data_IF_738663028973
#
_entry.id   IF_738663028973
#
_cell.length_a   1.000
_cell.length_b   1.000
_cell.length_c   1.000
_cell.angle_alpha   90.00
_cell.angle_beta   90.00
_cell.angle_gamma   90.00
#
_symmetry.space_group_name_H-M   'P 1'
#
loop_
_entity.id
_entity.type
_entity.pdbx_description
1 polymer ?
#
# COMPACT_ATOMS: atom_id res chain seq x y z
N UNK A 1 -2.04 30.25 27.94
CA UNK A 1 -1.81 28.69 27.66
C UNK A 1 -2.97 27.47 26.85
N UNK A 2 -4.08 27.93 26.34
CA UNK A 2 -4.43 27.18 25.52
C UNK A 2 -3.51 26.66 23.98
N UNK A 3 -3.28 28.20 23.62
CA UNK A 3 -2.23 28.03 22.70
C UNK A 3 -1.32 27.25 22.00
N UNK A 4 -0.65 26.79 23.55
CA UNK A 4 0.57 25.44 23.32
C UNK A 4 -0.04 24.16 22.99
N UNK A 5 -1.21 24.15 23.65
CA UNK A 5 -1.63 22.71 23.14
C UNK A 5 -2.46 22.92 21.65
N UNK A 6 -2.85 23.43 21.57
CA UNK A 6 -3.48 23.73 19.89
C UNK A 6 -2.39 23.60 18.56
N UNK A 7 -1.20 24.25 19.45
CA UNK A 7 0.08 24.00 18.39
C UNK A 7 0.75 22.44 18.42
N UNK A 8 0.88 21.45 19.44
CA UNK A 8 1.28 20.70 19.75
C UNK A 8 0.42 19.53 19.05
N UNK A 9 -1.13 19.58 19.21
CA UNK A 9 -2.26 18.90 18.51
C UNK A 9 -2.26 19.06 17.04
N UNK A 10 -1.36 19.67 16.13
CA UNK A 10 -2.09 20.54 14.87
C UNK A 10 -0.71 19.60 14.49
N UNK A 11 0.79 19.99 14.97
CA UNK A 11 1.99 19.40 14.79
C UNK A 11 1.59 17.48 14.80
N UNK A 12 1.13 17.25 15.86
CA UNK A 12 0.57 15.71 15.95
C UNK A 12 -0.19 15.01 14.64
N UNK A 13 -1.08 16.21 14.49
CA UNK A 13 -1.96 15.29 13.28
C UNK A 13 -1.04 15.60 12.03
N UNK A 14 -0.32 16.75 11.58
CA UNK A 14 0.50 16.83 10.57
C UNK A 14 1.58 15.46 10.40
N UNK A 15 2.20 15.20 11.41
CA UNK A 15 2.87 13.81 11.56
C UNK A 15 2.26 12.34 10.83
N UNK A 16 1.36 12.05 11.73
CA UNK A 16 0.89 10.76 11.15
C UNK A 16 -0.25 10.93 9.63
N UNK A 17 -0.50 12.02 8.86
CA UNK A 17 -0.61 12.34 7.72
C UNK A 17 0.16 11.92 6.99
N UNK A 18 1.44 12.66 7.15
CA UNK A 18 2.22 12.58 6.37
C UNK A 18 3.40 10.69 6.16
N UNK A 19 2.69 9.97 7.38
CA UNK A 19 3.32 8.73 7.82
C UNK A 19 2.54 8.19 6.60
N UNK A 20 0.97 8.34 7.01
CA UNK A 20 -0.27 7.44 6.11
C UNK A 20 0.10 7.60 4.48
N UNK A 21 0.37 8.93 4.14
CA UNK A 21 1.43 9.20 2.56
C UNK A 21 2.20 8.36 2.53
N UNK A 22 3.19 8.29 3.29
CA UNK A 22 4.39 7.51 2.75
C UNK A 22 4.58 6.24 2.84
N UNK A 23 3.50 5.70 3.85
CA UNK A 23 3.04 4.17 3.80
C UNK A 23 2.36 4.07 2.85
N UNK A 24 1.35 4.96 1.91
CA UNK A 24 1.10 4.22 0.96
C UNK A 24 1.80 4.66 -0.58
N UNK A 25 2.92 5.32 -0.30
CA UNK A 25 3.89 5.65 -1.73
C UNK A 25 4.74 4.28 -1.65
N UNK A 26 5.24 3.85 -0.56
CA UNK A 26 5.78 2.68 -0.63
C UNK A 26 5.06 1.44 -0.76
N UNK A 27 3.65 1.33 -0.76
CA UNK A 27 3.02 0.46 -1.29
C UNK A 27 2.87 0.27 -2.82
N UNK A 28 2.82 1.47 -3.05
CA UNK A 28 2.84 1.30 -4.76
C UNK A 28 3.94 1.38 -5.12
N UNK A 29 5.09 1.79 -4.72
CA UNK A 29 6.57 1.53 -5.21
C UNK A 29 6.88 0.13 -5.36
N UNK A 30 6.04 -0.90 -4.23
CA UNK A 30 6.54 -2.59 -4.05
C UNK A 30 5.68 -3.05 -5.08
N UNK A 31 4.30 -2.39 -5.04
CA UNK A 31 3.23 -2.97 -6.60
C UNK A 31 3.68 -2.87 -8.01
N UNK A 32 4.03 -1.55 -8.22
CA UNK A 32 4.88 -1.21 -9.63
C UNK A 32 6.23 -2.46 -9.78
N UNK A 33 6.76 -2.37 -8.72
CA UNK A 33 8.17 -2.97 -8.68
C UNK A 33 7.93 -4.70 -9.20
N UNK A 34 6.73 -4.96 -8.20
CA UNK A 34 6.28 -6.71 -8.51
C UNK A 34 5.53 -6.74 -9.39
N UNK A 35 4.62 -6.07 -10.45
CA UNK A 35 4.21 -6.30 -11.27
C UNK A 35 5.04 -6.06 -12.66
N UNK A 36 6.28 -5.15 -12.52
CA UNK A 36 6.88 -4.57 -13.70
C UNK A 36 7.98 -6.12 -14.02
N UNK A 37 8.53 -6.67 -12.44
CA UNK A 37 9.28 -8.15 -13.01
C UNK A 37 8.59 -9.28 -12.97
N UNK A 38 6.98 -9.20 -13.46
CA UNK A 38 6.38 -10.20 -13.48
C UNK A 38 6.12 -11.16 -12.15
N UNK A 39 6.21 -10.98 -10.86
CA UNK A 39 5.80 -11.13 -10.32
C UNK A 39 4.54 -11.24 -9.53
N UNK A 40 3.93 -10.25 -9.47
CA UNK A 40 2.30 -9.78 -9.06
C UNK A 40 1.41 -10.06 -10.86
N UNK A 41 0.96 -11.16 -11.36
CA UNK A 41 0.40 -11.51 -12.57
C UNK A 41 -1.15 -11.70 -12.13
N UNK A 42 -1.52 -11.36 -13.13
CA UNK A 42 -3.18 -11.48 -12.92
C UNK A 42 -3.85 -12.86 -13.66
N UNK A 43 -4.46 -14.14 -12.56
CA UNK A 43 -4.46 -15.00 -12.50
C UNK A 43 -3.22 -15.66 -12.76
N UNK A 44 -2.31 -15.43 -11.88
CA UNK A 44 -0.50 -16.32 -11.84
C UNK A 44 -1.02 -18.05 -11.21
N UNK A 45 -2.09 -18.33 -10.83
CA UNK A 45 -2.60 -19.35 -10.07
C UNK A 45 -2.62 -20.44 -11.76
N UNK A 46 -2.73 -19.84 -12.71
CA UNK A 46 -3.29 -20.66 -13.62
C UNK A 46 -1.47 -21.18 -14.74
N UNK A 47 -0.55 -20.74 -14.06
CA UNK A 47 1.02 -20.27 -14.67
C UNK A 47 1.36 -22.13 -13.80
N UNK A 48 1.74 -22.83 -14.86
CA UNK A 48 2.66 -24.10 -14.31
C UNK A 48 3.84 -23.34 -13.62
N UNK A 49 4.55 -22.55 -13.72
CA UNK A 49 5.40 -21.93 -13.10
C UNK A 49 5.45 -20.89 -12.29
N UNK A 50 4.64 -20.44 -11.68
CA UNK A 50 4.73 -19.06 -10.95
C UNK A 50 5.62 -18.88 -9.72
N UNK A 51 6.43 -17.97 -9.96
CA UNK A 51 7.54 -17.50 -9.30
C UNK A 51 7.09 -17.13 -7.19
N UNK A 52 6.77 -18.37 -6.68
CA UNK A 52 6.18 -18.43 -5.56
C UNK A 52 6.76 -17.67 -4.21
N UNK A 53 8.13 -17.83 -4.27
CA UNK A 53 8.98 -17.48 -3.52
C UNK A 53 8.74 -15.29 -3.99
N UNK A 54 9.04 -14.79 -4.84
CA UNK A 54 9.04 -13.66 -5.07
C UNK A 54 7.44 -12.98 -4.91
N UNK A 55 6.48 -13.79 -4.69
CA UNK A 55 5.20 -13.51 -4.74
C UNK A 55 4.98 -13.77 -3.00
N UNK A 56 5.40 -14.39 -2.46
CA UNK A 56 5.82 -14.39 -0.77
C UNK A 56 6.18 -13.26 -0.10
N UNK A 57 7.70 -13.04 -1.07
CA UNK A 57 8.62 -11.86 -0.76
C UNK A 57 7.34 -10.38 -0.51
N UNK A 58 6.81 -9.88 -2.05
CA UNK A 58 6.13 -9.28 -2.22
C UNK A 58 5.07 -9.07 -1.02
N UNK A 59 4.46 -9.71 -0.73
CA UNK A 59 3.82 -10.20 0.39
C UNK A 59 4.14 -9.92 2.28
N UNK A 60 4.56 -10.52 1.92
CA UNK A 60 5.74 -10.32 3.46
C UNK A 60 6.73 -8.59 3.17
N UNK A 61 6.90 -8.41 2.13
CA UNK A 61 7.39 -6.82 2.49
C UNK A 61 5.80 -5.50 2.65
N UNK A 62 4.87 -6.12 2.11
CA UNK A 62 3.97 -5.64 2.42
C UNK A 62 3.35 -5.24 3.72
N UNK A 63 3.30 -6.47 4.57
CA UNK A 63 3.35 -6.61 5.96
C UNK A 63 4.46 -6.08 6.60
N UNK A 64 5.69 -5.83 6.25
CA UNK A 64 6.96 -5.44 7.18
C UNK A 64 6.24 -3.75 7.30
N UNK A 65 6.12 -3.25 5.54
CA UNK A 65 5.59 -1.51 6.10
C UNK A 65 4.69 -1.28 6.72
N UNK A 66 3.61 -2.39 6.41
CA UNK A 66 2.44 -1.85 7.12
C UNK A 66 2.76 -1.64 9.05
N UNK A 67 3.41 -2.80 9.72
CA UNK A 67 3.93 -2.94 11.24
C UNK A 67 4.54 -1.51 11.43
N UNK A 68 5.84 -1.49 10.15
CA UNK A 68 6.42 0.09 10.48
C UNK A 68 5.75 1.12 10.61
N UNK A 69 4.75 1.37 9.63
CA UNK A 69 3.49 2.02 9.68
C UNK A 69 2.64 2.77 11.02
N UNK A 70 2.40 1.26 11.09
CA UNK A 70 1.55 0.99 12.46
C UNK A 70 2.25 1.37 13.77
N UNK A 71 3.88 1.05 14.05
CA UNK A 71 4.51 1.53 15.14
C UNK A 71 4.63 2.74 15.11
N UNK A 72 5.09 3.72 14.17
CA UNK A 72 4.84 5.07 14.29
C UNK A 72 3.90 5.55 14.57
N UNK A 73 2.97 5.53 14.09
CA UNK A 73 1.50 6.13 14.30
C UNK A 73 1.16 6.01 15.62
N UNK A 74 1.45 4.61 16.56
CA UNK A 74 1.45 4.54 17.58
C UNK A 74 -0.36 4.63 18.40
N UNK A 75 -0.82 4.63 17.38
CA UNK A 75 -2.26 4.35 18.32
C UNK A 75 -3.28 3.32 17.46
N UNK A 76 -4.15 2.60 17.75
CA UNK A 76 -5.02 1.83 16.61
C UNK A 76 -5.75 2.36 16.00
N UNK A 77 -6.28 3.51 16.37
CA UNK A 77 -7.43 3.82 15.54
C UNK A 77 -6.96 4.35 14.35
N UNK A 78 -5.75 5.57 14.50
CA UNK A 78 -5.17 5.68 13.32
C UNK A 78 -4.78 5.02 12.38
N UNK A 79 -4.16 3.84 12.90
CA UNK A 79 -3.33 2.69 12.31
C UNK A 79 -4.36 1.64 11.34
N UNK A 80 -5.99 1.83 12.12
CA UNK A 80 -6.83 1.37 11.07
C UNK A 80 -6.93 2.12 9.93
N UNK A 81 -7.38 3.49 10.20
CA UNK A 81 -7.77 4.53 9.23
C UNK A 81 -6.63 4.50 8.18
N UNK A 82 -5.37 4.86 8.68
CA UNK A 82 -3.75 5.01 7.62
C UNK A 82 -4.04 3.68 6.85
N UNK A 83 -4.13 2.08 7.17
CA UNK A 83 -4.44 1.55 6.40
C UNK A 83 -5.21 1.16 4.92
N UNK A 84 -6.37 2.00 5.46
CA UNK A 84 -6.95 1.91 4.23
C UNK A 84 -6.99 3.48 3.88
N UNK A 85 -6.48 4.39 3.77
CA UNK A 85 -6.20 5.24 3.34
C UNK A 85 -4.79 4.93 2.88
N UNK A 86 -3.47 4.70 3.32
CA UNK A 86 -2.64 3.76 2.55
C UNK A 86 -3.01 3.34 1.28
N UNK A 87 -3.70 2.15 1.73
CA UNK A 87 -4.25 1.30 0.42
C UNK A 87 -4.85 1.70 -1.02
N UNK A 88 -5.88 2.88 -0.14
CA UNK A 88 -6.23 3.57 -1.52
C UNK A 88 -5.44 4.53 -2.33
N UNK A 89 -4.29 4.90 -1.35
CA UNK A 89 -3.37 6.04 -2.36
C UNK A 89 -2.01 5.22 -2.78
N UNK A 90 -2.24 3.82 -2.18
CA UNK A 90 -1.14 3.08 -3.32
C UNK A 90 -1.54 2.26 -4.56
N UNK A 91 -3.17 2.13 -4.37
CA UNK A 91 -3.98 1.67 -5.41
C UNK A 91 -4.02 2.40 -6.55
N UNK A 92 -4.20 3.89 -6.00
CA UNK A 92 -4.23 4.80 -6.98
C UNK A 92 -3.30 5.27 -8.14
N UNK A 93 -1.55 5.59 -7.29
CA UNK A 93 -0.80 5.32 -7.86
C UNK A 93 -0.03 4.59 -8.13
N UNK A 94 -0.35 3.25 -8.00
CA UNK A 94 0.08 2.06 -8.66
C UNK A 94 -0.88 2.07 -10.06
N UNK A 95 -2.21 2.60 -10.60
CA UNK A 95 -3.00 2.74 -11.30
C UNK A 95 -2.62 3.52 -12.27
N UNK A 96 -2.40 5.05 -11.60
CA UNK A 96 -1.65 6.28 -12.62
C UNK A 96 -0.08 5.44 -13.01
N UNK A 97 0.87 4.79 -12.36
CA UNK A 97 1.78 4.36 -13.25
C UNK A 97 1.61 3.32 -14.56
N UNK A 98 0.67 2.60 -14.24
CA UNK A 98 0.55 1.59 -15.11
C UNK A 98 -0.40 1.89 -16.38
N UNK A 99 -0.96 3.22 -16.17
CA UNK A 99 -1.91 3.68 -17.49
C UNK A 99 -1.22 4.81 -18.60
N UNK A 100 0.53 4.85 -18.24
CA UNK A 100 1.10 6.22 -18.52
C UNK A 100 1.76 5.76 -20.24
N UNK A 101 1.96 4.15 -20.71
CA UNK A 101 1.88 3.50 -21.67
C UNK A 101 0.96 3.96 -22.71
N UNK A 102 -0.61 3.73 -21.92
CA UNK A 102 -1.65 4.06 -23.00
C UNK A 102 -1.91 5.84 -23.27
N UNK A 103 -1.63 6.67 -21.92
CA UNK A 103 -1.61 8.03 -22.08
C UNK A 103 -0.46 8.80 -23.02
N UNK A 104 0.68 7.75 -23.43
CA UNK A 104 1.93 8.09 -23.77
C UNK A 104 1.48 7.87 -25.75
N UNK A 105 0.39 7.06 -25.56
CA UNK A 105 0.11 6.31 -27.35
C UNK A 105 0.69 5.29 -27.47
N UNK A 106 1.77 4.77 -26.81
CA UNK A 106 2.63 3.45 -27.09
C UNK A 106 1.43 2.30 -27.45
N UNK A 107 1.00 1.82 -26.43
CA UNK A 107 -0.22 0.69 -26.38
C UNK A 107 -1.75 1.40 -26.55
N UNK A 108 -2.55 0.89 -26.67
CA UNK A 108 -3.88 0.93 -26.58
C UNK A 108 -4.61 1.35 -25.68
N UNK A 109 -5.85 2.55 -25.40
CA UNK A 109 -5.56 2.67 -23.72
C UNK A 109 -6.93 2.07 -23.69
N UNK A 110 -7.78 1.65 -24.29
CA UNK A 110 -8.59 0.71 -23.16
C UNK A 110 -8.31 -0.69 -23.08
N UNK A 111 -7.41 -0.93 -23.26
CA UNK A 111 -6.70 -2.60 -23.23
C UNK A 111 -5.83 -2.19 -21.65
N UNK A 112 -5.28 -1.09 -21.62
CA UNK A 112 -4.07 -0.45 -20.85
C UNK A 112 -4.72 -0.49 -19.63
N UNK A 113 -6.41 0.62 -19.97
CA UNK A 113 -6.76 0.50 -18.39
C UNK A 113 -7.30 -0.50 -17.94
N UNK A 114 -7.75 -1.66 -18.45
CA UNK A 114 -8.22 -2.71 -18.33
C UNK A 114 -7.16 -3.71 -17.32
N UNK A 115 -5.97 -3.90 -18.17
CA UNK A 115 -4.74 -4.32 -17.49
C UNK A 115 -4.61 -3.56 -15.97
N UNK A 116 -4.55 -2.44 -16.04
CA UNK A 116 -4.18 -1.51 -14.95
C UNK A 116 -5.05 -1.98 -13.81
N UNK A 117 -6.53 -1.99 -13.88
CA UNK A 117 -7.73 -2.53 -13.09
C UNK A 117 -7.19 -3.81 -12.67
N UNK A 118 -7.05 -4.76 -13.32
CA UNK A 118 -6.45 -6.43 -13.27
C UNK A 118 -5.40 -6.64 -12.32
N UNK A 119 -4.25 -5.73 -12.73
CA UNK A 119 -3.55 -5.53 -11.71
C UNK A 119 -2.82 -5.15 -10.68
N UNK A 120 -3.81 -4.25 -10.70
CA UNK A 120 -4.17 -3.19 -8.61
C UNK A 120 -5.31 -4.07 -8.30
N UNK A 121 -6.40 -5.19 -8.83
CA UNK A 121 -6.65 -5.80 -7.70
C UNK A 121 -6.28 -7.05 -7.26
N UNK A 122 -5.44 -7.53 -8.14
CA UNK A 122 -4.47 -8.75 -8.28
C UNK A 122 -3.32 -8.16 -6.88
N UNK A 123 -2.60 -7.09 -7.04
CA UNK A 123 -1.83 -6.70 -6.21
C UNK A 123 -2.23 -6.46 -4.80
N UNK A 124 -3.42 -5.65 -4.38
CA UNK A 124 -4.07 -5.17 -3.11
C UNK A 124 -4.93 -6.33 -2.75
N UNK A 125 -5.72 -7.09 -3.49
CA UNK A 125 -7.03 -7.59 -3.25
C UNK A 125 -7.25 -9.22 -3.08
N UNK A 126 -7.61 -9.83 -2.29
CA UNK A 126 -7.86 -9.56 -0.42
C UNK A 126 -6.86 -9.58 -0.17
N UNK A 127 -5.69 -10.25 -0.46
CA UNK A 127 -4.72 -10.72 0.32
C UNK A 127 -3.81 -9.10 0.87
N UNK A 128 -3.53 -8.12 -0.32
CA UNK A 128 -2.78 -7.14 0.11
C UNK A 128 -3.58 -6.06 1.10
N UNK A 129 -4.66 -6.16 1.02
CA UNK A 129 -5.56 -5.72 2.26
C UNK A 129 -5.79 -6.12 3.88
N UNK A 130 -5.89 -7.13 3.54
CA UNK A 130 -5.27 -8.04 4.91
C UNK A 130 -3.96 -7.99 5.57
N UNK A 131 -3.12 -7.93 4.81
CA UNK A 131 -1.86 -8.05 4.96
C UNK A 131 -1.75 -6.45 5.54
N UNK A 132 -1.73 -5.46 5.02
CA UNK A 132 -1.74 -3.95 5.17
C UNK A 132 -2.35 -3.93 6.26
N UNK A 133 -3.79 -4.14 6.20
CA UNK A 133 -4.61 -4.30 7.91
C UNK A 133 -3.98 -4.62 8.98
N UNK A 134 -3.51 -6.23 9.13
CA UNK A 134 -3.10 -6.80 10.14
C UNK A 134 -1.40 -6.26 10.30
N UNK A 135 -0.75 -5.82 9.88
CA UNK A 135 0.75 -4.99 10.18
C UNK A 135 0.62 -3.58 10.65
N UNK A 136 -0.28 -3.11 10.22
CA UNK A 136 -0.52 -1.92 10.97
C UNK A 136 -1.10 -1.84 12.40
N UNK A 137 -2.15 -2.96 12.26
CA UNK A 137 -2.78 -2.98 13.66
C UNK A 137 -1.73 -3.67 14.67
N UNK A 138 -1.00 -4.63 14.09
CA UNK A 138 0.07 -5.53 14.86
C UNK A 138 0.78 -4.31 15.65
N UNK A 139 1.31 -3.52 14.87
CA UNK A 139 2.49 -2.71 14.54
C UNK A 139 2.40 -2.05 15.80
N UNK A 140 0.79 -1.07 15.76
CA UNK A 140 0.51 -0.28 16.85
C UNK A 140 -0.44 -0.71 18.30
N UNK A 141 -0.82 -1.81 18.12
CA UNK A 141 -0.82 -2.77 19.45
C UNK A 141 0.40 -2.64 20.28
N UNK A 142 1.76 -2.87 19.58
CA UNK A 142 2.73 -3.23 19.91
C UNK A 142 3.36 -1.99 20.71
N UNK A 143 3.08 -0.99 20.00
CA UNK A 143 4.25 0.49 20.67
C UNK A 143 3.29 1.35 21.66
N UNK A 144 1.65 1.12 21.59
CA UNK A 144 0.17 1.40 22.62
C UNK A 144 0.96 1.02 23.52
N UNK A 145 1.05 -0.68 23.79
CA UNK A 145 1.19 -0.69 25.35
C UNK A 145 1.98 -0.80 25.99
N UNK A 146 2.95 -0.23 25.23
CA UNK A 146 4.72 -0.28 25.82
C UNK A 146 4.50 1.61 26.49
#
# INVERSE_FOLDING_TARGET
>A
MSWVKTIGISIGRKGSALVILGWGVTLASLAVTAIVYGIVIPRAAEKPNMPIQGVALYYAGMFVVSLLAGMILASVPRSLIGAFVSQTIAASLTYIALILPGLTGILDQTTVENLAVDFVFTAFFPLGMFLGLFGGLIGAVFTEIQ
#
